data_IF_684210339120
#
_entry.id   IF_684210339120
#
_cell.length_a   1.000
_cell.length_b   1.000
_cell.length_c   1.000
_cell.angle_alpha   90.00
_cell.angle_beta   90.00
_cell.angle_gamma   90.00
#
_symmetry.space_group_name_H-M   'P 1'
#
loop_
_entity.id
_entity.type
_entity.pdbx_description
1 polymer ?
#
# COMPACT_ATOMS: atom_id res chain seq x y z
N UNK A 1 -5.14 -7.79 13.39
CA UNK A 1 -4.51 -6.32 13.83
C UNK A 1 -4.22 -5.60 12.62
N UNK A 2 -4.40 -3.89 12.61
CA UNK A 2 -4.35 -3.35 11.52
C UNK A 2 -2.90 -2.89 11.90
N UNK A 3 -1.66 -3.11 10.69
CA UNK A 3 -0.34 -2.63 11.36
C UNK A 3 0.08 -1.08 10.08
N UNK A 4 0.54 -0.61 9.91
CA UNK A 4 1.01 0.64 9.07
C UNK A 4 2.00 -0.06 8.38
N UNK A 5 1.99 0.37 6.82
CA UNK A 5 3.22 0.28 6.00
C UNK A 5 4.78 0.17 6.41
N UNK A 6 5.73 -0.69 5.61
CA UNK A 6 6.74 -0.73 5.57
C UNK A 6 7.36 -0.12 4.60
N UNK A 7 6.55 -0.29 3.53
CA UNK A 7 6.80 -0.17 2.09
C UNK A 7 5.78 0.98 1.58
N UNK A 8 6.42 2.12 1.13
CA UNK A 8 5.92 3.16 0.01
C UNK A 8 6.35 3.12 -1.46
N UNK A 9 5.74 3.22 -2.17
CA UNK A 9 6.08 3.62 -3.52
C UNK A 9 5.51 5.08 -3.88
N UNK A 10 6.02 6.02 -4.18
CA UNK A 10 5.68 7.28 -4.13
C UNK A 10 5.54 8.45 -5.63
N UNK A 11 5.96 7.36 -6.39
CA UNK A 11 5.92 7.96 -7.80
C UNK A 11 7.52 8.04 -8.56
N UNK A 12 7.85 8.52 -9.95
CA UNK A 12 6.84 9.42 -10.33
C UNK A 12 5.64 9.47 -11.06
N UNK A 13 4.65 9.74 -11.73
CA UNK A 13 3.56 9.27 -12.68
C UNK A 13 4.37 8.67 -13.64
N UNK A 14 3.56 8.15 -14.46
CA UNK A 14 4.16 7.55 -15.77
C UNK A 14 5.41 6.18 -15.67
N UNK A 15 5.92 6.06 -14.69
CA UNK A 15 7.23 5.47 -14.51
C UNK A 15 6.91 4.04 -14.13
N UNK A 16 5.88 3.54 -14.60
CA UNK A 16 5.05 1.74 -14.53
C UNK A 16 4.95 1.04 -13.14
N UNK A 17 4.13 2.45 -12.38
CA UNK A 17 3.53 1.90 -11.02
C UNK A 17 3.03 0.92 -10.86
N UNK A 18 1.82 0.79 -12.22
CA UNK A 18 0.85 -0.10 -12.27
C UNK A 18 1.36 -1.67 -12.64
N UNK A 19 2.44 -1.93 -13.56
CA UNK A 19 3.18 -3.10 -13.85
C UNK A 19 4.14 -3.49 -12.07
N UNK A 20 4.99 -2.45 -11.80
CA UNK A 20 5.10 -2.72 -10.19
C UNK A 20 3.91 -3.38 -9.21
N UNK A 21 3.08 -2.80 -9.07
CA UNK A 21 1.88 -2.98 -7.86
C UNK A 21 1.61 -4.51 -8.68
N UNK A 22 1.50 -5.13 -9.67
CA UNK A 22 0.72 -6.38 -10.15
C UNK A 22 1.90 -7.41 -10.29
N UNK A 23 3.08 -7.11 -10.38
CA UNK A 23 4.23 -8.14 -10.16
C UNK A 23 4.65 -8.20 -8.35
N UNK A 24 4.34 -6.74 -7.40
CA UNK A 24 5.02 -7.52 -6.46
C UNK A 24 3.32 -7.90 -5.70
N UNK A 25 2.31 -7.83 -5.74
CA UNK A 25 1.18 -9.11 -5.42
C UNK A 25 1.01 -9.64 -5.53
N UNK A 26 1.78 -10.32 -6.18
CA UNK A 26 1.98 -11.88 -6.61
C UNK A 26 2.99 -12.71 -5.43
N UNK A 27 3.74 -11.72 -5.16
CA UNK A 27 5.01 -12.44 -4.11
C UNK A 27 4.84 -12.55 -2.98
N UNK A 28 4.69 -14.36 -2.21
CA UNK A 28 4.08 -14.77 -1.20
C UNK A 28 4.30 -13.82 0.11
N UNK A 29 5.63 -13.01 -0.01
CA UNK A 29 6.19 -12.67 1.09
C UNK A 29 5.76 -11.05 1.11
N UNK A 30 4.77 -10.10 0.07
CA UNK A 30 4.29 -9.09 -0.28
C UNK A 30 3.05 -8.95 -0.06
N UNK A 31 2.74 -7.52 0.79
CA UNK A 31 1.37 -7.79 0.39
C UNK A 31 0.78 -6.11 0.68
N UNK A 32 0.18 -5.81 -0.67
CA UNK A 32 -0.07 -4.38 -0.88
C UNK A 32 -1.54 -4.47 -0.90
N UNK A 33 -2.37 -3.42 -0.92
CA UNK A 33 -3.17 -2.80 -0.56
C UNK A 33 -4.21 -3.35 -1.79
N UNK A 34 -5.47 -3.94 -2.30
CA UNK A 34 -6.14 -4.33 -3.48
C UNK A 34 -6.67 -3.27 -4.64
N UNK A 35 -6.84 -2.37 -3.23
CA UNK A 35 -6.81 -0.67 -3.90
C UNK A 35 -5.70 -0.16 -4.29
N UNK A 36 -5.18 -0.10 -5.75
CA UNK A 36 -4.17 1.20 -6.07
C UNK A 36 -4.25 2.24 -5.64
N UNK A 37 -2.86 3.27 -5.06
CA UNK A 37 -3.88 4.32 -5.00
C UNK A 37 -4.31 5.15 -3.47
N UNK A 38 -3.71 4.71 -2.44
CA UNK A 38 -4.54 5.16 -1.12
C UNK A 38 -4.51 6.62 -1.35
N UNK A 39 -3.68 7.83 -1.77
CA UNK A 39 -4.00 8.91 -1.71
C UNK A 39 -4.18 9.13 -0.02
N UNK A 40 -3.82 8.72 0.76
CA UNK A 40 -3.77 9.07 2.39
C UNK A 40 -2.94 10.25 2.46
N UNK A 41 -1.38 10.19 1.86
CA UNK A 41 -0.54 11.76 2.16
C UNK A 41 -1.19 12.87 1.27
N UNK A 42 -2.31 12.97 0.29
CA UNK A 42 -2.52 14.14 -0.40
C UNK A 42 -4.21 14.08 -0.55
N UNK A 43 -5.17 13.09 -0.35
CA UNK A 43 -6.71 13.73 -0.47
C UNK A 43 -7.13 13.43 0.82
N UNK A 44 -6.94 12.58 1.32
CA UNK A 44 -7.42 11.53 2.87
C UNK A 44 -6.34 11.48 4.36
N UNK A 45 -5.55 12.85 4.23
CA UNK A 45 -4.99 12.65 5.35
C UNK A 45 -5.77 13.22 6.39
N UNK A 46 -6.65 13.92 6.28
CA UNK A 46 -7.68 14.15 7.71
C UNK A 46 -8.23 12.62 7.89
N UNK A 47 -8.83 11.75 7.42
CA UNK A 47 -8.72 10.70 7.56
C UNK A 47 -8.19 10.13 9.18
N UNK A 48 -7.26 10.58 9.21
CA UNK A 48 -6.04 9.95 10.39
C UNK A 48 -5.86 8.67 10.05
N UNK A 49 -4.53 8.26 10.69
CA UNK A 49 -3.64 7.08 10.76
C UNK A 49 -4.54 5.75 11.20
N UNK A 50 -5.18 6.33 11.79
CA UNK A 50 -6.32 4.94 11.85
C UNK A 50 -6.89 3.87 10.49
N UNK A 51 -8.09 5.36 9.79
CA UNK A 51 -8.42 4.81 8.41
C UNK A 51 -7.00 4.15 7.61
N UNK A 52 -5.49 4.94 7.70
CA UNK A 52 -5.02 4.58 6.61
C UNK A 52 -4.39 3.28 7.28
N UNK A 53 -3.85 2.50 8.86
CA UNK A 53 -3.52 1.62 9.04
C UNK A 53 -4.41 -0.05 8.78
N UNK A 54 -6.25 0.88 8.55
CA UNK A 54 -7.32 -0.52 8.56
C UNK A 54 -7.49 -0.98 6.96
N UNK A 55 -6.50 -0.03 6.13
CA UNK A 55 -6.37 -0.57 4.74
C UNK A 55 -5.44 -1.43 4.30
N UNK A 56 -4.48 -1.93 5.43
CA UNK A 56 -3.93 -3.08 5.65
C UNK A 56 -4.00 -3.97 6.85
N UNK A 57 -5.17 -4.42 6.91
CA UNK A 57 -5.96 -4.87 8.12
C UNK A 57 -5.69 -6.71 7.43
N UNK A 58 -5.76 -7.14 6.11
CA UNK A 58 -5.88 -7.97 6.06
C UNK A 58 -4.19 -8.79 5.55
N UNK A 59 -3.59 -8.19 5.92
CA UNK A 59 -1.46 -8.43 5.79
C UNK A 59 -1.96 -9.38 6.58
N UNK A 60 -1.29 -10.21 6.67
CA UNK A 60 -0.68 -11.54 7.66
C UNK A 60 0.67 -11.38 8.04
N UNK A 61 1.61 -12.38 7.83
CA UNK A 61 2.68 -12.63 7.97
C UNK A 61 3.74 -12.27 6.81
N UNK A 62 3.36 -11.34 5.72
CA UNK A 62 3.96 -10.53 5.00
C UNK A 62 5.36 -9.63 5.50
N UNK A 63 6.58 -9.89 4.79
CA UNK A 63 7.55 -9.01 5.57
C UNK A 63 7.31 -7.47 4.65
N UNK A 64 6.91 -7.54 3.90
CA UNK A 64 6.82 -6.50 3.01
C UNK A 64 5.22 -5.94 3.10
N UNK A 65 4.54 -5.18 3.33
CA UNK A 65 3.13 -4.32 3.63
C UNK A 65 3.43 -2.97 2.87
N UNK A 66 2.02 -3.15 1.91
CA UNK A 66 2.94 -1.39 1.34
C UNK A 66 1.30 -0.68 0.06
N UNK A 67 2.18 0.45 -0.38
CA UNK A 67 0.97 1.06 -1.05
C UNK A 67 1.95 0.77 -2.32
N UNK A 68 1.49 1.51 -3.42
CA UNK A 68 2.04 1.62 -4.64
C UNK A 68 1.23 2.50 -5.09
N UNK A 69 1.80 4.16 -5.31
CA UNK A 69 0.67 5.17 -5.82
C UNK A 69 0.99 5.29 -6.63
#
# INVERSE_FOLDING_TARGET
>A
MSRLPNFLYVGPDKAGSSWLHEMLIKHPDVYLTPAKDLYFFDRYYDRGLAWYASQFRDARDEAVVGEVC
#
